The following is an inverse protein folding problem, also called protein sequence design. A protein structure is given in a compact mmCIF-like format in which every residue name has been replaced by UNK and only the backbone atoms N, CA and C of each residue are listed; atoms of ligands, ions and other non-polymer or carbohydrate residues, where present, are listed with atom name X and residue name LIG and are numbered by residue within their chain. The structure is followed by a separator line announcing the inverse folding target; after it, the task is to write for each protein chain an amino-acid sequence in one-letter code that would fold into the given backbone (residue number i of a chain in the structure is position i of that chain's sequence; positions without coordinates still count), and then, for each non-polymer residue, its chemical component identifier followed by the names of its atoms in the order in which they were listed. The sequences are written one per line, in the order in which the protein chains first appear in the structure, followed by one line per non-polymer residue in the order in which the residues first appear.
data_IF_929367486838
#
_entry.id   IF_929367486838
#
_cell.length_a   1.000
_cell.length_b   1.000
_cell.length_c   1.000
_cell.angle_alpha   90.00
_cell.angle_beta   90.00
_cell.angle_gamma   90.00
#
_symmetry.space_group_name_H-M   'P 1'
#
loop_
_entity.id
_entity.type
_entity.pdbx_description
1 polymer ?
#
# COMPACT_ATOMS: atom_id res chain seq x y z
N UNK A 1 -12.85 0.22 5.21
CA UNK A 1 -12.11 -0.24 6.81
C UNK A 1 -11.96 -1.94 6.56
N UNK A 2 -11.07 -2.05 7.01
CA UNK A 2 -10.38 -3.60 6.97
C UNK A 2 -10.64 -4.35 7.88
N UNK A 3 -11.25 -5.44 8.20
CA UNK A 3 -11.30 -6.08 9.24
C UNK A 3 -10.52 -7.04 9.78
N UNK A 4 -10.45 -7.45 10.67
CA UNK A 4 -9.51 -7.82 11.34
C UNK A 4 -9.27 -9.09 10.94
N UNK A 5 -10.64 -9.98 10.64
CA UNK A 5 -9.85 -11.40 9.68
C UNK A 5 -9.54 -11.53 8.61
N UNK A 6 -9.95 -9.91 7.75
CA UNK A 6 -9.26 -9.88 6.60
C UNK A 6 -7.79 -9.72 7.04
N UNK A 7 -6.95 -8.94 7.69
CA UNK A 7 -5.52 -8.28 7.94
C UNK A 7 -5.00 -10.19 8.22
N UNK A 8 -5.44 -10.63 8.96
CA UNK A 8 -5.45 -12.10 9.64
C UNK A 8 -4.96 -12.80 8.52
N UNK A 9 -5.95 -12.85 7.22
CA UNK A 9 -5.46 -13.42 6.19
C UNK A 9 -4.67 -12.98 5.19
N UNK A 10 -4.65 -11.63 5.04
CA UNK A 10 -3.16 -11.18 4.31
C UNK A 10 -1.89 -11.26 5.00
N UNK A 11 -2.18 -11.04 6.35
CA UNK A 11 -0.39 -11.37 7.09
C UNK A 11 -0.37 -13.43 7.15
N UNK A 12 -1.29 -14.12 7.11
CA UNK A 12 -1.34 -15.73 6.85
C UNK A 12 -0.53 -16.19 5.14
N UNK A 13 -1.16 -14.97 3.88
CA UNK A 13 -0.49 -14.88 2.99
C UNK A 13 0.67 -14.55 2.55
N UNK A 14 0.90 -13.34 3.33
CA UNK A 14 2.58 -12.67 3.38
C UNK A 14 3.55 -14.01 4.27
N UNK A 15 3.33 -14.69 5.18
CA UNK A 15 3.92 -15.31 5.73
C UNK A 15 4.44 -16.63 5.04
N UNK A 16 3.72 -16.98 4.46
CA UNK A 16 3.69 -18.42 3.35
C UNK A 16 3.95 -17.79 2.16
N UNK A 17 4.40 -16.70 1.56
CA UNK A 17 4.87 -16.72 0.59
C UNK A 17 3.74 -16.51 -0.65
N UNK A 18 2.79 -16.51 -0.34
CA UNK A 18 1.52 -16.52 -1.65
C UNK A 18 1.13 -15.37 -2.14
N UNK A 19 2.52 -14.78 -3.19
CA UNK A 19 2.30 -13.23 -3.13
C UNK A 19 1.62 -13.14 -3.86
N UNK A 20 0.53 -13.83 -4.80
CA UNK A 20 -0.30 -13.95 -5.51
C UNK A 20 -1.71 -13.19 -5.23
N UNK A 21 -2.19 -14.80 -4.25
CA UNK A 21 -3.17 -14.66 -3.57
C UNK A 21 -3.09 -13.01 -2.56
N UNK A 22 -1.98 -12.73 -1.86
CA UNK A 22 -1.81 -11.78 -0.88
C UNK A 22 -2.21 -10.54 -1.94
N UNK A 23 -1.55 -10.45 -3.08
CA UNK A 23 -1.91 -9.03 -3.97
C UNK A 23 -3.52 -9.29 -3.94
N UNK A 24 -3.85 -10.18 -4.77
CA UNK A 24 -5.44 -10.24 -5.54
C UNK A 24 -6.46 -9.55 -4.08
N UNK A 25 -5.97 -10.54 -3.13
CA UNK A 25 -6.68 -10.08 -1.80
C UNK A 25 -6.60 -8.49 -1.62
N UNK A 26 -5.25 -7.98 -1.21
CA UNK A 26 -5.07 -7.29 -0.84
C UNK A 26 -5.98 -6.11 -2.12
N UNK A 27 -5.59 -5.95 -3.27
CA UNK A 27 -5.97 -5.03 -4.84
C UNK A 27 -7.61 -4.89 -4.06
N UNK A 28 -8.35 -5.90 -4.16
CA UNK A 28 -10.25 -6.29 -3.46
C UNK A 28 -10.24 -5.58 -2.13
N UNK A 29 -9.38 -5.27 -1.44
CA UNK A 29 -10.11 -4.68 0.06
C UNK A 29 -9.89 -2.82 -0.61
N UNK A 30 -8.51 -2.46 -1.70
CA UNK A 30 -8.71 -1.32 -1.62
C UNK A 30 -9.67 -0.90 -2.73
N UNK A 31 -10.21 -1.79 -3.50
CA UNK A 31 -11.35 -1.36 -4.18
C UNK A 31 -11.10 -0.51 -5.64
N UNK A 32 -9.28 -0.74 -5.56
CA UNK A 32 -8.29 0.08 -6.85
C UNK A 32 -7.02 -0.30 -7.00
N UNK A 33 -6.81 -0.36 -8.33
CA UNK A 33 -5.23 -0.40 -8.36
C UNK A 33 -4.32 0.70 -8.73
N UNK A 34 -4.86 2.02 -9.18
CA UNK A 34 -3.89 2.94 -8.98
C UNK A 34 -3.25 3.29 -7.41
N UNK A 35 -1.87 3.18 -8.23
CA UNK A 35 -0.84 2.95 -6.56
C UNK A 35 -0.78 4.30 -5.69
N UNK A 36 -1.56 5.25 -6.37
CA UNK A 36 -2.33 6.78 -5.47
C UNK A 36 -3.01 6.53 -4.46
N UNK A 37 -4.05 5.75 -4.95
CA UNK A 37 -5.37 4.75 -4.22
C UNK A 37 -4.67 4.42 -3.07
N UNK A 38 -3.93 3.42 -3.47
CA UNK A 38 -3.31 2.56 -3.12
C UNK A 38 -2.71 3.04 -1.37
N UNK A 39 -1.75 3.91 -1.66
CA UNK A 39 -1.05 4.79 -0.88
C UNK A 39 -1.84 5.39 0.12
N UNK A 40 -2.93 6.44 -0.22
CA UNK A 40 -4.50 6.69 0.31
C UNK A 40 -4.94 5.85 1.52
N UNK A 41 -5.09 4.21 0.95
CA UNK A 41 -5.75 3.35 1.70
C UNK A 41 -4.72 3.06 2.97
N UNK A 42 -3.70 2.53 2.67
CA UNK A 42 -2.65 2.12 3.44
C UNK A 42 -2.64 3.04 4.54
N UNK A 43 -2.10 4.75 4.01
CA UNK A 43 -2.28 5.64 4.83
C UNK A 43 -3.65 5.86 5.77
N UNK A 44 -4.75 5.52 5.31
CA UNK A 44 -6.40 6.08 6.31
C UNK A 44 -6.23 4.64 7.12
N UNK A 45 -5.72 3.35 6.67
CA UNK A 45 -6.10 2.04 7.85
C UNK A 45 -5.34 2.00 8.48
N UNK A 46 -3.95 2.37 8.66
CA UNK A 46 -2.97 2.04 9.46
C UNK A 46 -2.92 3.48 10.40
N UNK A 47 -2.85 4.52 10.00
CA UNK A 47 -2.13 5.87 10.76
C UNK A 47 -2.99 6.23 11.90
N UNK A 48 -4.10 5.71 12.53
CA UNK A 48 -4.56 6.26 13.78
C UNK A 48 -4.15 6.56 14.91
N UNK A 49 -2.98 6.02 15.01
CA UNK A 49 -2.68 6.61 16.60
C UNK A 49 -1.15 5.81 17.34
N UNK A 50 -0.38 5.87 16.23
CA UNK A 50 0.99 5.19 16.60
C UNK A 50 2.24 6.13 15.69
N UNK A 51 2.96 6.97 16.84
CA UNK A 51 4.31 7.49 16.13
C UNK A 51 5.53 5.88 16.14
N UNK A 52 4.82 4.90 15.90
CA UNK A 52 6.05 4.05 15.73
C UNK A 52 6.97 4.09 14.20
N UNK A 53 8.14 4.24 14.14
CA UNK A 53 8.63 4.02 12.72
C UNK A 53 8.83 2.59 12.68
N UNK A 54 8.63 2.61 11.33
CA UNK A 54 8.67 0.99 10.18
C UNK A 54 10.17 0.90 9.99
N UNK A 55 10.53 -0.02 11.09
CA UNK A 55 11.84 -1.02 10.41
C UNK A 55 11.66 -1.76 9.47
N UNK A 56 12.74 -2.02 7.98
CA UNK A 56 12.29 -2.30 7.19
C UNK A 56 13.69 -3.30 6.99
N UNK A 57 13.85 -4.38 6.42
CA UNK A 57 14.92 -5.11 6.02
C UNK A 57 15.03 -5.00 4.23
N UNK A 58 15.52 -4.32 3.57
CA UNK A 58 15.72 -3.94 2.12
C UNK A 58 17.23 -4.08 1.75
N UNK A 59 17.06 -4.99 0.87
CA UNK A 59 18.36 -5.85 0.09
C UNK A 59 19.48 -5.60 1.48
N UNK A 60 19.56 -6.45 2.71
CA UNK A 60 20.17 -6.18 3.79
C UNK A 60 21.06 -5.23 4.40
N UNK A 61 19.92 -4.30 4.12
CA UNK A 61 20.13 -2.89 4.75
C UNK A 61 18.86 -2.42 6.02
N UNK A 62 18.63 -2.31 6.78
CA UNK A 62 17.70 -1.94 7.60
C UNK A 62 17.27 -0.62 7.28
N UNK A 63 16.19 -0.08 6.95
CA UNK A 63 15.74 1.21 6.58
C UNK A 63 14.76 1.32 7.76
N UNK A 64 15.02 2.44 8.14
CA UNK A 64 14.15 3.37 9.35
C UNK A 64 13.14 4.34 8.44
N UNK A 65 11.95 3.84 7.96
CA UNK A 65 10.94 4.95 7.87
C UNK A 65 10.10 5.69 8.66
N UNK A 66 10.37 6.73 8.62
CA UNK A 66 9.36 7.91 10.08
C UNK A 66 8.27 7.60 9.31
N UNK A 67 7.29 7.65 10.11
CA UNK A 67 6.02 7.59 9.94
C UNK A 67 5.57 9.39 8.97
N UNK A 68 6.27 9.83 9.69
CA UNK A 68 6.19 11.67 9.09
C UNK A 68 6.76 11.36 7.80
N UNK A 69 8.13 10.84 7.26
CA UNK A 69 8.94 11.25 5.98
C UNK A 69 7.45 9.94 5.15
N UNK A 70 6.53 9.63 5.63
CA UNK A 70 6.19 7.97 4.27
C UNK A 70 4.71 8.59 4.62
N UNK A 71 4.63 8.81 3.22
CA UNK A 71 2.89 9.55 2.65
C UNK A 71 2.42 10.67 2.78
N UNK A 72 3.40 11.66 3.66
CA UNK A 72 2.82 12.70 3.92
C UNK A 72 2.05 13.60 2.89
N UNK A 73 2.95 13.58 1.77
CA UNK A 73 2.62 14.19 0.67
C UNK A 73 1.79 13.27 -0.71
N UNK A 74 0.96 12.19 -0.78
CA UNK A 74 0.38 11.88 -0.90
C UNK A 74 -0.54 12.54 -2.51
N UNK A 75 -0.23 12.92 -3.50
CA UNK A 75 -0.82 13.71 -4.27
C UNK A 75 -2.41 13.15 -4.87
N UNK A 76 -3.54 14.13 -4.84
CA UNK A 76 -4.65 13.22 -5.37
C UNK A 76 -4.30 12.53 -7.29
N UNK A 77 -5.17 12.01 -7.63
CA UNK A 77 -5.29 11.50 -8.99
C UNK A 77 -5.93 12.37 -10.18
N UNK A 78 -4.92 12.98 -10.54
CA UNK A 78 -5.58 13.61 -11.52
C UNK A 78 -5.00 13.54 -13.21
N UNK A 79 -6.05 13.07 -14.12
CA UNK A 79 -5.42 11.77 -15.26
C UNK A 79 -5.42 13.71 -16.13
N UNK A 80 -4.58 13.09 -16.81
CA UNK A 80 -4.38 14.54 -18.20
C UNK A 80 -4.59 14.31 -19.44
N UNK A 81 -5.54 14.42 -20.38
CA UNK A 81 -5.59 14.35 -21.72
C UNK A 81 -5.06 14.94 -22.89
N UNK A 82 -4.18 14.15 -23.66
CA UNK A 82 -3.39 15.39 -24.53
C UNK A 82 -4.02 14.60 -25.94
N UNK A 83 -3.96 15.41 -26.73
CA UNK A 83 -4.91 15.03 -28.57
C UNK A 83 -3.69 15.67 -28.84
N UNK A 84 -3.17 15.11 -30.03
CA UNK A 84 -2.48 15.61 -30.71
C UNK A 84 -3.04 14.64 -32.41
N UNK A 85 -3.47 15.49 -33.21
CA UNK A 85 -3.93 14.85 -34.74
C UNK A 85 -5.24 14.02 -34.33
N UNK A 86 -4.76 12.04 -34.77
CA UNK A 86 -5.77 11.49 -34.56
C UNK A 86 -5.45 10.92 -33.01
N UNK A 87 -4.36 10.82 -32.24
CA UNK A 87 -3.93 10.15 -31.33
C UNK A 87 -4.64 11.38 -30.08
N UNK A 88 -5.31 10.43 -29.01
CA UNK A 88 -5.51 10.49 -27.80
C UNK A 88 -4.75 9.64 -26.87
N UNK A 89 -3.96 10.80 -25.82
CA UNK A 89 -3.08 9.80 -24.65
C UNK A 89 -3.74 10.25 -23.45
N UNK A 90 -3.85 9.45 -22.40
CA UNK A 90 -4.39 9.40 -21.27
C UNK A 90 -2.73 9.44 -20.27
N UNK A 91 -2.48 10.22 -19.68
CA UNK A 91 -1.66 10.20 -18.25
C UNK A 91 -2.05 10.27 -17.33
N UNK A 92 -1.51 9.63 -16.30
CA UNK A 92 -1.80 9.63 -14.85
C UNK A 92 -1.27 8.97 -13.94
N UNK A 93 -1.18 8.82 -12.56
CA UNK A 93 -0.54 7.93 -11.77
C UNK A 93 -0.50 6.39 -12.07
N UNK A 94 0.41 5.58 -11.80
CA UNK A 94 0.57 4.25 -12.48
C UNK A 94 -0.58 3.67 -11.82
N UNK A 95 -1.20 2.40 -12.54
CA UNK A 95 -1.77 1.34 -11.36
C UNK A 95 -0.24 0.37 -10.93
N UNK A 96 -0.45 -0.19 -10.00
CA UNK A 96 0.86 -1.09 -9.43
C UNK A 96 1.09 -1.68 -10.33
N UNK A 97 0.67 -2.99 -11.55
CA UNK A 97 0.88 -3.56 -12.28
C UNK A 97 1.85 -2.81 -12.98
N UNK A 98 1.58 -2.03 -13.62
CA UNK A 98 2.19 -0.78 -14.90
C UNK A 98 3.31 0.02 -14.04
N UNK A 99 3.32 0.25 -12.69
CA UNK A 99 4.61 0.47 -12.58
C UNK A 99 5.86 -0.35 -12.14
N UNK A 100 5.40 -1.81 -12.04
CA UNK A 100 6.64 -2.12 -11.49
C UNK A 100 6.97 -3.42 -13.47
N UNK A 101 6.17 -3.34 -14.34
CA UNK A 101 6.67 -4.02 -15.46
C UNK A 101 6.35 -2.84 -16.67
N UNK A 102 6.18 -2.04 -16.94
CA UNK A 102 6.11 -0.55 -17.89
C UNK A 102 7.25 0.35 -17.97
N UNK A 103 8.20 0.84 -19.12
CA UNK A 103 8.92 1.47 -19.20
C UNK A 103 7.88 2.92 -18.97
N UNK A 104 7.09 3.15 -19.34
CA UNK A 104 5.72 4.80 -19.41
C UNK A 104 5.18 4.06 -18.39
N UNK A 105 5.00 4.05 -17.54
CA UNK A 105 3.54 3.58 -16.32
C UNK A 105 3.03 4.89 -16.28
N UNK A 106 3.30 5.59 -16.49
CA UNK A 106 2.40 6.60 -16.47
C UNK A 106 1.12 6.85 -17.79
N UNK A 107 1.72 6.05 -18.66
CA UNK A 107 0.58 6.01 -19.53
C UNK A 107 -0.39 4.88 -19.66
N UNK A 108 -1.74 5.70 -19.18
CA UNK A 108 -2.59 4.87 -18.78
C UNK A 108 -3.52 4.34 -20.20
N UNK A 109 -3.63 4.98 -21.82
CA UNK A 109 -4.46 4.49 -22.55
C UNK A 109 -3.85 5.38 -23.76
N UNK A 110 -3.71 4.68 -24.43
CA UNK A 110 -3.61 5.38 -26.28
C UNK A 110 -4.28 5.24 -27.00
N UNK A 111 -4.96 6.23 -27.84
CA UNK A 111 -6.19 6.01 -28.59
C UNK A 111 -5.60 6.47 -30.12
N UNK A 112 -5.89 5.84 -31.25
CA UNK A 112 -5.84 6.62 -32.76
C UNK A 112 -6.84 5.89 -33.09
N UNK A 113 -7.50 7.12 -33.63
CA UNK A 113 -8.73 7.63 -34.66
C UNK A 113 -10.24 6.60 -34.19
N UNK A 114 -9.90 6.63 -32.41
CA UNK A 114 -11.15 6.37 -31.40
C UNK A 114 -10.75 5.02 -31.11
N UNK A 115 -9.62 3.87 -31.61
CA UNK A 115 -9.54 2.77 -31.33
C UNK A 115 -8.33 3.12 -30.51
N UNK A 116 -8.54 1.99 -28.95
CA UNK A 116 -7.61 1.98 -27.62
C UNK A 116 -6.99 0.76 -28.39
N UNK A 117 -5.30 1.64 -27.94
CA UNK A 117 -4.54 0.60 -28.62
C UNK A 117 -3.79 -0.12 -27.31
N UNK A 118 -3.95 -1.52 -27.38
CA UNK A 118 -3.67 -2.75 -26.63
C UNK A 118 -2.02 -2.77 -26.34
N UNK A 119 -1.88 -1.55 -24.97
CA UNK A 119 -0.05 -1.77 -24.48
C UNK A 119 0.34 -2.69 -23.78
N UNK A 120 0.63 -4.30 -24.64
CA UNK A 120 0.31 -4.94 -23.64
C UNK A 120 2.52 -5.31 -23.52
N UNK A 121 3.01 -4.37 -24.32
CA UNK A 121 4.86 -4.74 -24.50
C UNK A 121 5.29 -3.65 -24.16
N UNK A 122 6.81 -3.64 -24.12
CA UNK A 122 7.81 -2.72 -23.85
C UNK A 122 7.81 -2.20 -25.66
N UNK A 123 7.56 -3.00 -26.85
CA UNK A 123 7.22 -2.39 -28.22
C UNK A 123 6.37 -1.80 -28.39
N UNK A 124 5.33 -1.46 -27.77
CA UNK A 124 4.38 -1.06 -28.29
C UNK A 124 4.35 0.56 -27.52
N UNK A 125 5.22 1.21 -27.53
CA UNK A 125 5.26 2.53 -27.16
C UNK A 125 6.17 2.48 -28.79
N UNK A 126 6.47 2.23 -28.81
CA UNK A 126 7.39 2.64 -30.40
C UNK A 126 6.78 3.12 -31.33
N UNK A 127 5.18 2.76 -31.00
CA UNK A 127 4.26 3.06 -32.62
C UNK A 127 3.77 5.04 -31.81
N UNK A 128 4.40 5.47 -30.50
CA UNK A 128 4.09 6.65 -30.43
C UNK A 128 5.23 7.77 -31.18
N UNK A 129 4.30 8.37 -32.03
CA UNK A 129 5.06 9.59 -33.00
C UNK A 129 6.64 10.09 -32.04
N UNK A 130 7.46 10.02 -32.63
CA UNK A 130 9.02 10.87 -31.75
C UNK A 130 8.77 12.14 -31.59
N UNK A 131 7.67 12.62 -32.03
CA UNK A 131 7.52 14.39 -32.06
C UNK A 131 6.11 14.57 -30.42
N UNK A 132 4.87 13.52 -30.91
CA UNK A 132 4.22 13.47 -29.90
C UNK A 132 5.17 13.42 -28.34
N UNK A 133 5.60 11.87 -28.57
CA UNK A 133 6.62 11.62 -27.16
C UNK A 133 7.05 12.51 -26.60
N UNK A 134 8.06 13.74 -27.35
CA UNK A 134 8.97 14.90 -26.77
C UNK A 134 8.00 15.89 -26.22
N UNK A 135 6.74 15.59 -26.57
CA UNK A 135 5.71 16.63 -25.93
C UNK A 135 4.98 16.18 -24.69
N UNK A 136 5.38 14.79 -24.67
CA UNK A 136 4.70 14.36 -23.54
C UNK A 136 5.39 14.64 -22.17
N UNK A 137 7.06 13.85 -22.51
CA UNK A 137 8.22 13.92 -21.88
C UNK A 137 7.94 14.54 -20.51
N UNK A 138 7.90 16.36 -20.39
CA UNK A 138 7.78 17.18 -19.38
C UNK A 138 6.33 16.42 -18.16
N UNK A 139 5.32 16.07 -18.77
CA UNK A 139 4.57 15.81 -18.09
C UNK A 139 4.90 14.11 -16.95
N UNK A 140 5.18 13.35 -18.01
CA UNK A 140 5.34 12.00 -17.80
C UNK A 140 6.53 12.68 -16.89
N UNK A 141 8.01 13.17 -16.97
CA UNK A 141 8.78 13.38 -15.83
C UNK A 141 8.27 14.36 -14.41
N UNK A 142 7.11 14.67 -14.59
CA UNK A 142 6.27 15.35 -13.79
C UNK A 142 5.74 14.90 -12.77
N UNK A 143 5.35 13.64 -13.35
CA UNK A 143 4.39 12.17 -12.60
C UNK A 143 5.61 11.44 -11.93
N UNK A 144 6.47 10.93 -12.67
CA UNK A 144 7.63 10.36 -11.51
C UNK A 144 8.37 11.41 -10.87
N UNK A 145 8.76 12.36 -11.18
CA UNK A 145 9.17 13.72 -9.88
C UNK A 145 8.58 13.44 -8.86
N UNK A 146 7.49 13.56 -8.70
CA UNK A 146 6.20 13.24 -7.90
C UNK A 146 5.58 12.03 -7.28
N UNK A 147 6.21 10.58 -7.66
CA UNK A 147 6.55 9.47 -7.40
C UNK A 147 7.65 9.56 -6.13
N UNK A 148 8.95 9.81 -6.78
CA UNK A 148 10.15 9.67 -6.42
C UNK A 148 9.74 10.64 -5.03
N UNK A 149 9.20 11.68 -5.00
CA UNK A 149 9.27 12.73 -3.57
C UNK A 149 8.42 11.70 -3.05
N UNK A 150 7.35 10.96 -2.80
CA UNK A 150 6.81 9.94 -1.84
C UNK A 150 7.53 8.65 -1.41
N UNK A 151 8.51 8.36 -2.46
CA UNK A 151 9.24 7.39 -1.66
C UNK A 151 10.90 7.83 -1.75
N UNK A 152 11.13 9.12 -1.18
CA UNK A 152 12.36 9.35 -0.43
C UNK A 152 12.85 8.81 0.79
N UNK A 153 13.47 7.92 1.01
CA UNK A 153 14.03 7.98 2.54
C UNK A 153 15.08 8.42 2.80
N UNK A 154 14.87 9.07 4.16
CA UNK A 154 16.71 9.57 4.73
C UNK A 154 17.10 8.47 6.06
N UNK A 155 18.63 8.35 5.85
CA UNK A 155 19.51 8.14 7.03
C UNK A 155 20.40 9.00 7.00
N UNK A 156 20.49 9.34 7.86
CA UNK A 156 20.99 11.05 8.39
C UNK A 156 20.39 11.68 7.30
N UNK A 157 21.97 12.20 6.93
CA UNK A 157 22.02 12.90 5.78
C UNK A 157 22.19 12.71 4.39
N UNK A 158 22.24 11.56 4.35
CA UNK A 158 21.58 10.53 3.11
C UNK A 158 20.85 10.31 2.60
N UNK A 159 19.93 11.11 1.59
CA UNK A 159 18.69 10.56 0.26
C UNK A 159 18.48 9.74 -0.32
N UNK A 160 18.25 8.78 -0.01
CA UNK A 160 17.71 7.45 -1.53
C UNK A 160 16.54 7.53 -1.69
N UNK A 161 16.38 6.59 -2.73
CA UNK A 161 14.75 6.52 -3.82
C UNK A 161 14.52 5.25 -3.43
N UNK A 162 13.54 4.75 -3.12
CA UNK A 162 12.63 3.51 -3.12
C UNK A 162 12.14 3.42 -4.61
N UNK A 163 12.41 2.21 -5.06
CA UNK A 163 11.79 1.77 -6.31
C UNK A 163 10.45 0.87 -5.36
N UNK A 164 9.36 1.10 -5.87
CA UNK A 164 7.95 0.64 -5.29
C UNK A 164 7.70 -0.76 -5.69
N UNK A 165 8.28 -1.66 -5.91
CA UNK A 165 7.59 -3.45 -6.29
C UNK A 165 7.26 -3.90 -5.45
N UNK A 166 6.36 -5.01 -5.76
CA UNK A 166 5.47 -5.72 -5.17
C UNK A 166 6.05 -5.84 -3.86
N UNK A 167 7.32 -6.74 -4.14
CA UNK A 167 7.81 -7.07 -2.72
C UNK A 167 7.71 -6.31 -1.45
N UNK A 168 8.28 -4.58 -1.89
CA UNK A 168 8.19 -3.60 -0.60
C UNK A 168 6.80 -3.39 -0.53
N UNK A 169 5.99 -3.50 -1.73
CA UNK A 169 4.17 -3.17 -0.57
C UNK A 169 4.13 -4.47 -0.21
N UNK A 170 3.99 -6.09 -0.30
CA UNK A 170 3.92 -7.08 0.49
C UNK A 170 4.35 -6.28 1.62
N UNK A 171 5.61 -5.76 2.09
CA UNK A 171 6.63 -5.38 3.32
C UNK A 171 5.89 -4.75 3.83
N UNK A 172 5.79 -3.30 3.22
CA UNK A 172 4.77 -2.09 3.64
C UNK A 172 3.34 -2.67 4.41
N UNK A 173 2.99 -3.22 3.98
CA UNK A 173 1.58 -3.95 4.47
C UNK A 173 1.55 -4.53 5.24
N UNK A 174 2.26 -5.69 5.55
CA UNK A 174 2.92 -6.70 6.45
C UNK A 174 3.31 -5.52 7.48
N UNK A 175 4.12 -4.59 7.59
CA UNK A 175 4.54 -4.39 8.59
C UNK A 175 3.54 -2.71 9.22
N UNK A 176 2.94 -2.54 8.03
CA UNK A 176 1.85 -1.48 8.53
C UNK A 176 1.27 -2.20 9.47
N UNK A 177 0.52 -3.55 9.70
CA UNK A 177 -0.15 -4.41 10.53
C UNK A 177 0.80 -4.28 12.15
N UNK A 178 2.06 -4.78 12.33
CA UNK A 178 3.06 -5.04 12.97
C UNK A 178 2.97 -6.05 13.23
N UNK A 179 2.57 -6.98 13.00
CA UNK A 179 1.75 -8.64 14.20
C UNK A 179 2.28 -9.48 13.10
N UNK A 180 2.18 -10.71 13.59
CA UNK A 180 2.77 -11.86 13.25
C UNK A 180 1.61 -13.08 12.88
N UNK A 181 0.78 -13.78 12.46
CA UNK A 181 -0.21 -14.80 11.92
C UNK A 181 -0.41 -15.42 13.81
N UNK A 182 1.05 -16.03 14.48
CA UNK A 182 0.47 -16.55 15.86
C UNK A 182 0.05 -15.50 16.79
N UNK A 183 0.26 -14.40 16.26
CA UNK A 183 0.11 -13.50 18.10
C UNK A 183 -1.14 -13.08 17.46
N UNK A 184 -2.12 -13.11 15.98
CA UNK A 184 -3.24 -12.76 15.59
C UNK A 184 -4.28 -14.21 16.27
N UNK A 185 -3.61 -15.03 16.25
CA UNK A 185 -4.15 -16.52 16.76
C UNK A 185 -4.42 -15.83 18.42
N UNK A 186 -3.30 -16.15 18.96
CA UNK A 186 -3.06 -16.07 20.43
C UNK A 186 -4.26 -14.87 20.71
N UNK A 187 -4.45 -13.42 20.31
CA UNK A 187 -4.91 -12.66 20.48
C UNK A 187 -6.52 -13.01 20.50
N UNK A 188 -6.80 -13.66 19.26
CA UNK A 188 -8.26 -14.43 19.15
C UNK A 188 -8.61 -14.94 20.44
N UNK A 189 -7.85 -16.07 20.76
CA UNK A 189 -7.97 -17.32 21.57
C UNK A 189 -8.26 -16.34 23.03
N UNK A 190 -7.28 -15.47 23.29
CA UNK A 190 -7.62 -14.54 24.66
C UNK A 190 -8.66 -13.75 24.54
N UNK A 191 -9.47 -12.87 23.50
CA UNK A 191 -10.65 -12.70 23.52
C UNK A 191 -11.85 -13.34 23.49
N UNK A 192 -11.53 -14.78 22.79
CA UNK A 192 -12.94 -15.50 22.57
C UNK A 192 -13.18 -16.17 24.04
N UNK A 193 -11.88 -16.37 24.70
CA UNK A 193 -12.02 -17.13 25.94
C UNK A 193 -12.44 -16.15 27.68
N UNK A 194 -11.62 -14.71 27.60
CA UNK A 194 -11.94 -13.81 28.29
C UNK A 194 -13.03 -12.92 28.17
N UNK A 195 -13.29 -12.81 27.08
CA UNK A 195 -14.62 -11.52 26.88
C UNK A 195 -15.95 -12.15 25.92
N UNK A 196 -15.88 -13.93 25.62
CA UNK A 196 -16.41 -14.17 24.76
C UNK A 196 -16.82 -13.44 23.60
N UNK A 197 -15.80 -13.16 22.61
CA UNK A 197 -15.66 -13.15 21.47
C UNK A 197 -16.31 -14.17 20.43
N UNK A 198 -17.36 -13.72 19.63
CA UNK A 198 -17.09 -15.01 18.40
C UNK A 198 -16.55 -14.78 17.40
N UNK A 199 -16.06 -15.40 16.64
CA UNK A 199 -15.58 -15.74 15.49
C UNK A 199 -15.88 -14.35 14.31
N UNK A 200 -17.48 -14.30 14.17
CA UNK A 200 -18.10 -13.36 13.25
C UNK A 200 -17.73 -12.21 13.68
N UNK A 201 -17.47 -11.76 15.37
CA UNK A 201 -17.16 -10.05 15.46
C UNK A 201 -15.68 -9.66 15.13
N UNK A 202 -14.85 -10.86 15.00
CA UNK A 202 -13.53 -10.23 14.36
C UNK A 202 -14.27 -9.96 12.68
N UNK A 203 -14.95 -10.30 11.67
CA UNK A 203 -15.10 -9.82 10.60
C UNK A 203 -15.63 -8.63 10.92
N UNK A 204 -16.37 -8.16 11.52
CA UNK A 204 -17.11 -6.78 11.88
C UNK A 204 -16.30 -5.60 12.11
N UNK A 205 -15.37 -5.95 12.99
CA UNK A 205 -14.50 -5.08 14.13
C UNK A 205 -13.30 -4.95 13.00
N UNK A 206 -12.75 -3.84 12.84
CA UNK A 206 -11.46 -3.37 12.16
C UNK A 206 -10.32 -3.96 13.04
N UNK A 207 -9.10 -3.51 12.68
CA UNK A 207 -7.88 -4.51 13.45
C UNK A 207 -7.50 -3.25 14.67
N UNK A 208 -7.80 -2.18 14.40
CA UNK A 208 -7.99 -0.81 15.86
C UNK A 208 -8.55 -1.22 16.51
N UNK A 209 -10.21 -1.44 16.38
CA UNK A 209 -10.96 -1.80 17.49
C UNK A 209 -10.36 -2.91 17.94
N UNK A 210 -10.42 -4.13 17.66
CA UNK A 210 -9.70 -5.53 17.92
C UNK A 210 -8.61 -5.29 18.74
N UNK A 211 -8.01 -4.60 18.65
CA UNK A 211 -6.62 -4.16 19.43
C UNK A 211 -6.76 -2.90 21.07
N UNK A 212 -8.01 -2.06 21.11
CA UNK A 212 -8.75 -0.90 22.02
C UNK A 212 -8.80 -2.21 23.11
N UNK A 213 -9.97 -3.04 22.43
CA UNK A 213 -10.72 -4.12 23.29
C UNK A 213 -9.71 -5.24 24.02
N UNK A 214 -7.94 -5.39 23.15
CA UNK A 214 -7.32 -6.60 23.39
C UNK A 214 -6.52 -5.54 24.66
N UNK A 215 -6.47 -4.29 24.63
CA UNK A 215 -5.62 -3.44 25.50
C UNK A 215 -6.34 -3.07 26.93
N UNK A 216 -8.02 -2.85 26.50
CA UNK A 216 -8.97 -3.08 27.32
C UNK A 216 -9.12 -4.42 28.61
N UNK A 217 -9.12 -5.43 27.95
CA UNK A 217 -9.18 -6.79 27.59
C UNK A 217 -8.01 -7.08 28.89
N UNK A 218 -6.42 -6.95 28.72
CA UNK A 218 -5.27 -6.72 29.28
C UNK A 218 -5.33 -6.50 30.78
N UNK A 219 -5.30 -4.71 30.67
CA UNK A 219 -5.66 -4.03 32.05
C UNK A 219 -6.64 -4.67 32.80
N UNK A 220 -7.58 -5.11 32.20
CA UNK A 220 -9.01 -5.25 33.82
C UNK A 220 -8.13 -6.83 33.88
N UNK A 221 -7.71 -7.86 33.14
CA UNK A 221 -7.16 -8.91 34.16
C UNK A 221 -6.00 -8.51 34.92
N UNK A 222 -5.18 -7.75 34.38
CA UNK A 222 -4.16 -7.35 35.53
C UNK A 222 -4.61 -7.09 36.64
N UNK A 223 -5.72 -5.99 36.78
CA UNK A 223 -6.17 -5.18 37.72
C UNK A 223 -7.08 -6.34 38.69
N UNK A 224 -7.47 -7.47 38.06
CA UNK A 224 -8.14 -8.66 38.82
C UNK A 224 -6.83 -9.64 39.23
N UNK A 225 -5.49 -9.90 38.66
CA UNK A 225 -4.76 -10.63 39.50
C UNK A 225 -3.82 -9.54 40.10
N UNK A 226 -3.91 -8.63 40.46
CA UNK A 226 -3.32 -7.41 41.55
C UNK A 226 -4.12 -6.76 41.96
N UNK A 227 -4.84 -7.08 43.30
CA UNK A 227 -5.72 -5.95 43.46
C UNK A 227 -5.28 -5.34 44.68
N UNK A 228 -4.09 -5.70 44.99
CA UNK A 228 -2.81 -4.91 46.08
C UNK A 228 -2.63 -3.21 45.37
N UNK A 229 -2.74 -2.50 44.10
CA UNK A 229 -2.15 -1.57 43.57
C UNK A 229 -3.16 -0.37 43.63
N UNK A 230 -4.13 -0.67 44.34
CA UNK A 230 -5.02 0.46 44.42
C UNK A 230 -5.21 1.90 45.92
#
# INVERSE_FOLDING_TARGET
MVSYNQIAKLTYLSENKRRKDFLDLFLSLCKTNKLIDILHFIKAERFIEDNSNIKLLYKEKELVIFQEDFLLDIPESSPSIHKFNDFEITLDFPNIIDYTCKPMHCIQSISYKEEVLDLKSNTDYNYIPKTLYDKLIPTINQYEETLNKIFIYKIGDISSRFFLDIDLIIKIVYLAFVTSYKNIIEERLFLMKEYNFTYEAFDKLSFHEVKQHLTAAIKNTNERNNPETQ
#
